data_IF_783561899254
#
_entry.id   IF_783561899254
#
_cell.length_a   1.000
_cell.length_b   1.000
_cell.length_c   1.000
_cell.angle_alpha   90.00
_cell.angle_beta   90.00
_cell.angle_gamma   90.00
#
_symmetry.space_group_name_H-M   'P 1'
#
loop_
_entity.id
_entity.type
_entity.pdbx_description
1 polymer ?
#
# COMPACT_ATOMS: atom_id res chain seq x y z
N UNK A 1 5.15 34.40 1.70
CA UNK A 1 5.02 33.10 1.24
C UNK A 1 3.87 32.57 2.00
N UNK A 2 3.06 31.90 1.68
CA UNK A 2 1.92 31.47 2.52
C UNK A 2 2.30 30.22 3.23
N UNK A 3 1.62 30.18 4.24
CA UNK A 3 2.30 28.90 5.03
C UNK A 3 1.94 27.59 4.56
N UNK A 4 1.48 27.26 3.57
CA UNK A 4 0.92 25.66 2.82
C UNK A 4 1.97 25.26 2.11
N UNK A 5 3.06 26.78 1.34
CA UNK A 5 3.92 26.63 0.31
C UNK A 5 5.29 26.23 1.42
N UNK A 6 5.31 26.42 2.43
CA UNK A 6 6.87 26.37 3.49
C UNK A 6 6.82 24.83 3.66
N UNK A 7 5.25 24.32 4.16
CA UNK A 7 5.18 23.03 4.65
C UNK A 7 5.40 22.08 3.41
N UNK A 8 4.67 22.27 1.86
CA UNK A 8 5.14 21.70 1.23
C UNK A 8 6.74 21.45 1.29
N UNK A 9 7.36 21.94 0.69
CA UNK A 9 8.58 22.22 0.54
C UNK A 9 8.90 21.13 1.76
N UNK A 10 8.76 21.61 2.61
CA UNK A 10 9.60 20.73 3.91
C UNK A 10 8.80 19.16 3.55
N UNK A 11 7.54 18.94 3.64
CA UNK A 11 7.28 17.34 2.98
C UNK A 11 8.10 16.40 1.93
N UNK A 12 8.29 17.21 1.25
CA UNK A 12 8.94 17.07 -0.39
C UNK A 12 10.73 16.50 0.11
N UNK A 13 11.00 17.63 1.08
CA UNK A 13 12.75 17.53 1.24
C UNK A 13 12.91 15.73 2.08
N UNK A 14 11.69 15.94 2.96
CA UNK A 14 11.79 14.94 4.26
C UNK A 14 11.33 13.53 3.63
N UNK A 15 10.50 13.56 2.08
CA UNK A 15 9.86 12.36 2.40
C UNK A 15 10.93 12.14 0.54
N UNK A 16 11.51 13.06 0.07
CA UNK A 16 12.43 13.02 -1.02
C UNK A 16 11.46 12.99 -2.27
N UNK A 17 10.00 13.49 -2.43
CA UNK A 17 9.86 13.91 -3.43
C UNK A 17 9.79 15.27 -4.22
N UNK A 18 9.46 15.45 -4.80
CA UNK A 18 9.31 17.10 -5.81
C UNK A 18 8.11 17.97 -5.13
N UNK A 19 8.90 19.61 -5.11
CA UNK A 19 7.66 19.58 -3.95
C UNK A 19 5.94 19.90 -4.94
N UNK A 20 5.96 20.29 -6.03
CA UNK A 20 5.16 20.04 -7.23
C UNK A 20 4.29 18.88 -6.76
N UNK A 21 4.80 18.13 -6.58
CA UNK A 21 3.92 16.42 -6.16
C UNK A 21 3.21 16.22 -4.87
N UNK A 22 4.18 16.77 -4.07
CA UNK A 22 3.60 17.41 -2.47
C UNK A 22 2.26 18.40 -2.64
N UNK A 23 2.25 19.53 -3.70
CA UNK A 23 1.66 20.34 -3.42
C UNK A 23 0.20 19.52 -4.45
N UNK A 24 0.32 18.41 -5.32
CA UNK A 24 -0.55 17.91 -5.94
C UNK A 24 -1.51 16.92 -5.15
N UNK A 25 -0.71 16.32 -4.27
CA UNK A 25 -1.14 15.53 -3.26
C UNK A 25 -2.09 16.20 -2.11
N UNK A 26 -1.51 16.90 -1.62
CA UNK A 26 -2.50 18.24 -1.13
C UNK A 26 -3.63 18.94 -1.39
N UNK A 27 -3.61 18.50 -2.62
CA UNK A 27 -5.20 19.24 -3.51
C UNK A 27 -6.00 18.19 -3.30
N UNK A 28 -5.63 16.58 -3.70
CA UNK A 28 -6.37 15.82 -3.91
C UNK A 28 -6.50 15.49 -3.11
N UNK A 29 -5.75 15.28 -1.40
CA UNK A 29 -6.54 14.55 -0.15
C UNK A 29 -5.89 15.50 1.06
N UNK A 30 -5.85 16.70 1.00
CA UNK A 30 -5.30 17.53 1.71
C UNK A 30 -3.94 16.94 2.58
N UNK A 31 -4.28 18.41 3.57
CA UNK A 31 -2.69 17.89 4.27
C UNK A 31 -2.43 16.63 5.17
N UNK A 32 -3.51 16.46 5.61
CA UNK A 32 -3.58 15.12 6.42
C UNK A 32 -3.59 13.86 5.47
N UNK A 33 -4.45 13.70 4.89
CA UNK A 33 -4.23 12.64 4.05
C UNK A 33 -2.85 12.24 3.25
N UNK A 34 -2.30 13.69 2.58
CA UNK A 34 -0.56 13.31 2.29
C UNK A 34 0.19 13.00 2.86
N UNK A 35 0.28 13.68 4.39
CA UNK A 35 1.06 12.84 5.37
C UNK A 35 0.95 11.68 5.31
N UNK A 36 -0.38 11.28 5.61
CA UNK A 36 -1.27 9.56 5.61
C UNK A 36 -0.45 8.71 4.42
N UNK A 37 -0.57 9.73 3.13
CA UNK A 37 -0.04 8.47 2.17
C UNK A 37 1.22 8.22 2.14
N UNK A 38 2.18 9.85 2.21
CA UNK A 38 3.43 9.97 2.28
C UNK A 38 4.16 8.55 3.26
N UNK A 39 3.46 8.55 5.07
CA UNK A 39 3.85 7.53 5.61
C UNK A 39 3.60 6.55 5.31
N UNK A 40 2.43 6.12 4.03
CA UNK A 40 2.24 4.63 3.94
C UNK A 40 3.19 3.93 3.31
N UNK A 41 4.04 4.81 1.83
CA UNK A 41 4.77 4.93 1.29
C UNK A 41 6.17 4.63 1.73
N UNK A 42 6.12 4.73 2.97
CA UNK A 42 7.61 4.83 3.68
C UNK A 42 7.63 2.97 3.83
N UNK A 43 6.14 2.32 3.89
CA UNK A 43 6.43 0.61 4.70
C UNK A 43 6.49 -0.01 3.59
N UNK A 44 7.02 -1.13 4.00
CA UNK A 44 7.11 -1.89 2.63
C UNK A 44 5.86 -2.48 2.39
N UNK A 45 5.85 -2.97 0.86
CA UNK A 45 4.61 -3.56 0.44
C UNK A 45 3.78 -4.84 1.31
N UNK A 46 2.85 -4.88 1.64
CA UNK A 46 2.94 -6.82 2.08
C UNK A 46 2.61 -7.03 1.19
N UNK A 47 3.40 -8.68 1.11
CA UNK A 47 3.15 -9.34 -0.24
C UNK A 47 1.62 -10.19 -0.15
N UNK A 48 1.77 -10.18 -1.29
CA UNK A 48 0.22 -10.58 -1.91
C UNK A 48 0.21 -11.83 -3.31
N UNK A 49 -0.80 -12.57 -2.54
CA UNK A 49 -0.40 -14.01 -3.97
C UNK A 49 -1.97 -13.84 -4.58
N UNK A 50 -1.77 -14.16 -5.61
CA UNK A 50 -3.40 -14.19 -6.17
C UNK A 50 -3.16 -15.93 -6.96
N UNK A 51 -4.67 -16.79 -6.51
CA UNK A 51 -4.72 -17.79 -6.55
C UNK A 51 -4.63 -18.11 -8.41
N UNK A 52 -4.34 -18.49 -9.34
CA UNK A 52 -4.51 -19.24 -10.64
C UNK A 52 -5.58 -20.50 -10.74
N UNK A 53 -7.08 -19.86 -10.46
CA UNK A 53 -8.39 -20.53 -10.60
C UNK A 53 -8.27 -21.71 -11.71
N UNK A 54 -7.78 -21.50 -12.79
CA UNK A 54 -7.63 -22.56 -13.59
C UNK A 54 -6.73 -23.85 -13.71
N UNK A 55 -5.84 -24.02 -12.38
CA UNK A 55 -4.92 -24.78 -12.18
C UNK A 55 -5.46 -25.68 -10.72
N UNK A 56 -5.76 -24.33 -9.85
CA UNK A 56 -6.26 -25.03 -8.01
C UNK A 56 -7.37 -24.29 -7.89
N UNK A 57 -8.03 -24.84 -7.08
CA UNK A 57 -8.96 -23.81 -6.20
C UNK A 57 -7.88 -22.65 -5.09
N UNK A 58 -8.48 -21.88 -4.43
CA UNK A 58 -8.27 -21.30 -3.33
C UNK A 58 -8.51 -21.79 -1.99
N UNK A 59 -8.85 -22.63 -1.64
CA UNK A 59 -9.01 -23.77 -0.64
C UNK A 59 -7.85 -24.42 -0.40
N UNK A 60 -7.65 -25.22 -1.93
CA UNK A 60 -6.69 -26.37 -2.08
C UNK A 60 -5.52 -25.62 -1.83
N UNK A 61 -5.16 -24.60 -2.29
CA UNK A 61 -3.87 -23.71 -2.39
C UNK A 61 -3.64 -23.09 -1.10
N UNK A 62 -4.34 -22.60 -0.24
CA UNK A 62 -4.40 -22.42 0.94
C UNK A 62 -3.94 -23.50 1.87
N UNK A 63 -4.47 -24.65 2.30
CA UNK A 63 -4.37 -25.53 2.77
C UNK A 63 -2.42 -27.08 1.96
N UNK A 64 -2.36 -26.54 1.05
CA UNK A 64 -0.92 -26.75 0.64
C UNK A 64 -0.11 -25.92 1.20
N UNK A 65 0.00 -24.56 1.06
CA UNK A 65 0.61 -23.60 1.59
C UNK A 65 0.93 -23.44 3.05
N UNK A 66 -0.45 -23.71 3.90
CA UNK A 66 -0.54 -23.94 5.32
C UNK A 66 0.85 -25.35 5.36
N UNK A 67 0.21 -26.38 4.89
CA UNK A 67 1.14 -27.13 5.09
C UNK A 67 2.81 -27.23 5.34
N UNK A 68 3.09 -25.96 4.23
CA UNK A 68 4.63 -25.82 3.70
C UNK A 68 4.92 -25.26 4.80
N UNK A 69 4.27 -24.49 5.96
CA UNK A 69 4.47 -23.65 6.79
C UNK A 69 4.00 -22.22 6.36
N UNK A 70 3.55 -21.77 5.78
CA UNK A 70 3.07 -20.83 5.00
C UNK A 70 1.57 -19.56 5.82
N UNK A 71 1.90 -18.39 6.60
CA UNK A 71 0.54 -18.09 6.99
C UNK A 71 0.24 -17.20 6.09
N UNK A 72 -1.14 -17.54 5.58
CA UNK A 72 -2.04 -17.20 4.92
C UNK A 72 -2.93 -15.98 5.22
N UNK A 73 -3.70 -15.37 5.21
CA UNK A 73 -4.32 -14.35 5.29
C UNK A 73 -5.48 -14.19 4.24
N UNK A 74 -6.37 -13.94 4.06
CA UNK A 74 -7.46 -13.99 2.63
C UNK A 74 -7.78 -12.86 2.93
N UNK A 75 -7.91 -12.06 1.59
CA UNK A 75 -8.23 -10.68 1.08
C UNK A 75 -9.76 -10.62 1.20
N UNK A 76 -10.59 -10.06 2.29
CA UNK A 76 -12.01 -9.88 2.26
C UNK A 76 -12.87 -9.94 0.68
N UNK A 77 -12.30 -8.96 0.16
CA UNK A 77 -12.82 -8.42 -1.24
C UNK A 77 -12.63 -9.60 -2.40
N UNK A 78 -11.30 -10.20 -2.10
CA UNK A 78 -10.69 -11.04 -3.02
C UNK A 78 -11.25 -12.44 -2.93
N UNK A 79 -11.88 -13.20 -3.27
CA UNK A 79 -11.62 -14.58 -2.46
C UNK A 79 -10.55 -15.29 -3.08
N UNK A 80 -10.14 -15.02 -4.07
CA UNK A 80 -8.62 -15.88 -4.92
C UNK A 80 -7.65 -15.42 -4.47
N UNK A 81 -7.33 -14.41 -3.31
CA UNK A 81 -6.22 -13.41 -2.85
C UNK A 81 -5.59 -13.47 -1.59
N UNK A 82 -4.55 -13.75 -1.21
CA UNK A 82 -3.61 -14.08 0.27
C UNK A 82 -2.88 -13.17 0.28
N UNK A 83 -2.67 -12.71 1.74
CA UNK A 83 -1.52 -12.02 2.05
C UNK A 83 -0.65 -13.13 2.61
N UNK A 84 0.56 -12.66 2.40
CA UNK A 84 1.44 -13.92 2.75
C UNK A 84 2.55 -13.39 3.86
#
# INVERSE_FOLDING_TARGET
MSQNQNLTLKLAQEYGYLPYMIERYVQFLGIDGTIELLKANEKPLTPSIRVNTLKISASDLKIRLTQKGFELEQIKWIPYAFKV
#
